data_IF_585970539202
#
_entry.id   IF_585970539202
#
_cell.length_a   1.000
_cell.length_b   1.000
_cell.length_c   1.000
_cell.angle_alpha   90.00
_cell.angle_beta   90.00
_cell.angle_gamma   90.00
#
_symmetry.space_group_name_H-M   'P 1'
#
loop_
_entity.id
_entity.type
_entity.pdbx_description
1 polymer ?
#
# COMPACT_ATOMS: atom_id res chain seq x y z
N UNK A 1 4.30 -6.24 -16.92
CA UNK A 1 4.86 -5.17 -15.60
C UNK A 1 4.05 -4.49 -15.02
N UNK A 2 4.18 -4.57 -13.43
CA UNK A 2 3.16 -3.68 -12.89
C UNK A 2 3.34 -1.91 -12.61
N UNK A 3 2.83 -1.17 -13.06
CA UNK A 3 3.11 0.06 -13.05
C UNK A 3 2.21 1.01 -12.20
N UNK A 4 2.49 1.36 -11.13
CA UNK A 4 1.91 2.38 -10.86
C UNK A 4 1.33 3.82 -10.88
N UNK A 5 0.57 4.35 -11.20
CA UNK A 5 0.09 5.58 -11.47
C UNK A 5 0.06 6.76 -10.37
N UNK A 6 0.06 6.30 -8.86
CA UNK A 6 0.66 7.48 -8.23
C UNK A 6 2.21 7.76 -8.20
N UNK A 7 2.90 6.69 -8.49
CA UNK A 7 4.12 7.05 -8.74
C UNK A 7 4.30 7.86 -9.85
N UNK A 8 4.01 7.15 -11.35
CA UNK A 8 3.97 7.86 -12.78
C UNK A 8 3.66 9.50 -12.65
N UNK A 9 2.47 9.91 -11.91
CA UNK A 9 2.35 11.17 -11.38
C UNK A 9 3.28 11.85 -10.80
N UNK A 10 4.13 11.24 -9.80
CA UNK A 10 5.15 11.55 -9.55
C UNK A 10 6.43 12.38 -10.05
N UNK A 11 6.46 11.81 -11.41
CA UNK A 11 7.53 11.65 -12.54
C UNK A 11 6.97 12.46 -13.60
N UNK A 12 5.98 13.15 -13.49
CA UNK A 12 5.01 13.98 -14.81
C UNK A 12 4.40 15.16 -13.94
N UNK A 13 4.94 16.32 -15.18
CA UNK A 13 4.61 17.60 -14.51
C UNK A 13 2.91 18.18 -15.08
N UNK A 14 2.25 17.14 -15.73
CA UNK A 14 1.10 17.21 -16.13
C UNK A 14 0.02 16.20 -15.69
N UNK A 15 -1.35 16.48 -16.15
CA UNK A 15 -2.51 15.63 -15.32
C UNK A 15 -2.59 14.42 -16.58
N UNK A 16 -2.34 13.45 -15.54
CA UNK A 16 -3.77 12.12 -16.85
C UNK A 16 -5.18 12.02 -16.72
N UNK A 17 -5.30 11.46 -18.08
CA UNK A 17 -6.49 11.65 -18.02
C UNK A 17 -7.17 10.12 -17.37
N UNK A 18 -8.81 10.24 -17.22
CA UNK A 18 -9.20 9.13 -16.86
C UNK A 18 -8.63 7.42 -17.28
N UNK A 19 -8.52 6.55 -15.76
CA UNK A 19 -7.63 5.61 -16.15
C UNK A 19 -8.25 4.36 -17.14
N UNK A 20 -9.48 4.89 -17.74
CA UNK A 20 -10.06 3.85 -19.28
C UNK A 20 -9.41 4.79 -19.90
N UNK A 21 -9.58 6.34 -20.15
CA UNK A 21 -8.94 6.44 -21.74
C UNK A 21 -7.28 5.97 -21.38
N UNK A 22 -6.46 6.42 -20.23
CA UNK A 22 -5.33 6.00 -20.37
C UNK A 22 -4.48 4.60 -20.84
N UNK A 23 -5.83 3.87 -20.38
CA UNK A 23 -5.08 2.59 -20.72
C UNK A 23 -5.34 2.07 -22.31
N UNK A 24 -6.15 2.92 -22.25
CA UNK A 24 -7.01 2.92 -24.07
C UNK A 24 -5.93 3.13 -25.30
N UNK A 25 -5.16 4.43 -24.70
CA UNK A 25 -3.85 4.99 -25.37
C UNK A 25 -2.73 4.19 -25.01
N UNK A 26 -2.62 3.27 -24.28
CA UNK A 26 -1.41 2.63 -23.56
C UNK A 26 -1.66 1.19 -24.95
N UNK A 27 -3.02 0.88 -24.24
CA UNK A 27 -3.24 -0.70 -25.50
C UNK A 27 -2.86 -0.06 -26.82
N UNK A 28 -2.69 0.95 -27.41
CA UNK A 28 -2.78 1.17 -28.52
C UNK A 28 -1.22 1.47 -29.25
N UNK A 29 -0.39 1.88 -28.08
CA UNK A 29 1.16 2.86 -28.50
C UNK A 29 2.09 1.98 -28.22
N UNK A 30 1.49 1.30 -27.21
CA UNK A 30 3.17 0.65 -25.60
C UNK A 30 2.76 -0.74 -26.08
N UNK A 31 1.77 -1.29 -24.72
CA UNK A 31 1.79 -2.81 -24.91
C UNK A 31 0.43 -2.57 -24.48
N UNK A 32 -0.23 -4.41 -24.60
CA UNK A 32 -1.70 -4.70 -23.87
C UNK A 32 -1.28 -4.36 -22.29
N UNK A 33 -2.50 -3.93 -21.70
CA UNK A 33 -2.45 -3.66 -20.58
C UNK A 33 -3.39 -5.11 -19.92
N UNK A 34 -3.20 -6.11 -19.33
CA UNK A 34 -3.90 -7.09 -19.47
C UNK A 34 -4.66 -6.78 -17.95
N UNK A 35 -4.26 -6.50 -16.63
CA UNK A 35 -4.95 -5.61 -16.02
C UNK A 35 -4.96 -4.34 -15.11
N UNK A 36 -6.36 -3.98 -14.59
CA UNK A 36 -6.05 -2.41 -14.14
C UNK A 36 -6.84 -3.37 -12.30
N UNK A 37 -6.20 -2.68 -11.28
CA UNK A 37 -6.39 -2.78 -10.18
C UNK A 37 -6.66 -1.33 -9.14
N UNK A 38 -7.72 -1.52 -9.00
CA UNK A 38 -8.02 -0.08 -8.00
C UNK A 38 -7.16 -0.70 -6.59
N UNK A 39 -6.57 -0.31 -6.25
CA UNK A 39 -5.72 -0.28 -4.67
C UNK A 39 -7.32 -0.04 -3.36
N UNK A 40 -7.73 1.02 -4.19
CA UNK A 40 -9.02 2.10 -3.14
C UNK A 40 -10.07 1.18 -2.56
N UNK A 41 -10.07 -0.07 -3.84
CA UNK A 41 -11.36 -1.07 -3.80
C UNK A 41 -11.37 -1.92 -3.08
N UNK A 42 -9.87 -2.61 -3.12
CA UNK A 42 -8.89 -3.83 -2.12
C UNK A 42 -9.24 -3.06 -0.81
N UNK A 43 -8.68 -2.18 -0.11
CA UNK A 43 -8.81 -1.69 1.12
C UNK A 43 -9.70 -0.95 2.20
N UNK A 44 -11.22 -0.99 0.44
CA UNK A 44 -12.70 -0.26 1.04
C UNK A 44 -13.16 -0.87 2.22
N UNK A 45 -13.24 0.56 3.18
CA UNK A 45 -13.57 0.48 4.46
C UNK A 45 -12.27 0.25 5.35
N UNK A 46 -11.30 -0.47 5.26
CA UNK A 46 -10.46 0.08 6.37
C UNK A 46 -9.85 1.01 7.11
N UNK A 47 -10.06 0.77 8.52
CA UNK A 47 -9.49 2.12 9.43
C UNK A 47 -8.13 1.92 9.92
N UNK A 48 -7.82 3.21 9.98
CA UNK A 48 -6.79 3.13 11.43
C UNK A 48 -7.42 3.31 12.52
N UNK A 49 -7.29 3.00 13.83
CA UNK A 49 -7.61 3.21 14.81
C UNK A 49 -6.43 2.97 15.95
N UNK A 50 -7.26 3.87 17.25
CA UNK A 50 -6.75 3.45 18.47
C UNK A 50 -7.15 2.55 19.60
N UNK A 51 -6.32 1.87 19.79
CA UNK A 51 -6.46 0.64 20.97
C UNK A 51 -6.74 1.24 22.47
N UNK A 52 -7.74 1.82 23.23
CA UNK A 52 -7.88 2.26 24.04
C UNK A 52 -7.96 1.36 24.79
N UNK A 53 -8.31 0.12 25.46
CA UNK A 53 -8.78 -0.80 26.07
C UNK A 53 -8.34 -2.17 25.55
N UNK A 54 -7.60 -2.58 26.46
CA UNK A 54 -7.37 -4.23 26.00
C UNK A 54 -7.62 -4.84 27.42
N UNK A 55 -8.64 -6.06 26.95
CA UNK A 55 -8.80 -6.51 28.54
C UNK A 55 -8.75 -8.04 28.28
N UNK A 56 -8.22 -9.18 28.91
CA UNK A 56 -8.41 -10.47 28.96
C UNK A 56 -9.99 -11.11 28.59
N UNK A 57 -10.36 -11.82 27.31
CA UNK A 57 -11.31 -12.49 26.97
C UNK A 57 -12.15 -13.42 28.75
N UNK A 58 -13.05 -13.21 28.78
CA UNK A 58 -13.54 -13.93 29.72
C UNK A 58 -14.21 -15.27 29.79
N UNK A 59 -14.23 -15.90 28.47
CA UNK A 59 -14.55 -17.55 28.50
C UNK A 59 -13.10 -18.05 27.69
N UNK A 60 -12.29 -17.17 27.28
CA UNK A 60 -11.00 -17.62 26.03
C UNK A 60 -9.62 -17.22 26.28
N UNK A 61 -8.93 -18.12 27.22
CA UNK A 61 -7.62 -17.68 27.27
C UNK A 61 -6.95 -16.90 26.40
N UNK A 62 -6.81 -17.45 25.10
CA UNK A 62 -6.53 -16.88 23.79
C UNK A 62 -6.42 -15.48 23.29
N UNK A 63 -8.20 -14.97 23.66
CA UNK A 63 -8.40 -13.75 23.48
C UNK A 63 -8.38 -12.70 23.96
N UNK A 64 -8.45 -11.33 23.48
CA UNK A 64 -8.58 -9.74 24.14
C UNK A 64 -9.96 -9.52 23.65
N UNK A 65 -10.01 -8.81 24.64
CA UNK A 65 -11.38 -8.04 24.28
C UNK A 65 -10.68 -6.57 24.66
N UNK A 66 -11.12 -5.65 23.28
CA UNK A 66 -10.27 -4.53 23.01
C UNK A 66 -11.82 -3.40 22.59
N UNK A 67 -11.03 -2.06 22.91
CA UNK A 67 -12.32 -1.22 22.62
C UNK A 67 -10.92 -0.09 22.04
N UNK A 68 -11.54 -0.02 20.80
CA UNK A 68 -10.69 0.79 20.11
C UNK A 68 -12.09 2.11 19.80
N UNK A 69 -10.75 3.59 19.46
CA UNK A 69 -11.74 4.75 19.10
C UNK A 69 -11.27 4.46 17.31
N UNK A 70 -12.43 4.92 16.43
CA UNK A 70 -12.55 5.00 15.14
C UNK A 70 -12.84 6.37 15.19
N UNK A 71 -12.88 7.36 15.47
CA UNK A 71 -13.09 8.98 15.46
C UNK A 71 -14.71 8.75 14.84
N UNK A 72 -15.22 7.74 15.29
CA UNK A 72 -16.70 7.98 14.58
C UNK A 72 -17.49 7.88 13.55
N UNK A 73 -15.98 7.51 12.74
CA UNK A 73 -16.15 7.41 11.00
C UNK A 73 -16.77 6.30 10.65
N UNK A 74 -17.15 5.22 11.11
CA UNK A 74 -17.92 4.31 10.83
C UNK A 74 -19.29 4.17 11.62
N UNK A 75 -20.55 4.35 10.77
CA UNK A 75 -21.86 4.66 11.72
C UNK A 75 -22.70 3.47 12.09
N UNK A 76 -22.44 2.74 11.02
CA UNK A 76 -23.29 1.34 11.48
C UNK A 76 -22.50 0.44 12.39
N UNK A 77 -21.93 0.85 12.98
CA UNK A 77 -21.44 -0.24 14.81
C UNK A 77 -21.71 0.12 16.00
N UNK A 78 -21.92 -0.92 17.00
CA UNK A 78 -23.00 -0.70 18.24
C UNK A 78 -21.34 0.05 18.96
N UNK A 79 -21.74 1.00 19.59
CA UNK A 79 -20.81 1.90 20.43
C UNK A 79 -20.95 2.01 22.05
N UNK A 80 -19.96 2.06 22.83
CA UNK A 80 -20.55 2.05 24.12
C UNK A 80 -20.27 3.70 24.67
N UNK A 81 -20.51 3.79 26.00
CA UNK A 81 -21.28 5.04 26.46
C UNK A 81 -20.32 6.10 25.79
N UNK A 82 -18.87 5.90 25.90
CA UNK A 82 -17.80 6.39 25.40
C UNK A 82 -17.30 6.56 23.82
N UNK A 83 -18.48 6.14 22.89
CA UNK A 83 -18.19 5.85 21.39
C UNK A 83 -17.42 4.91 20.87
N UNK A 84 -16.67 4.17 21.95
CA UNK A 84 -15.43 3.20 21.51
C UNK A 84 -16.55 1.51 21.07
N UNK A 85 -15.69 1.30 20.19
CA UNK A 85 -16.45 0.08 19.28
C UNK A 85 -15.60 -1.08 19.96
N UNK A 86 -16.05 -2.14 20.50
CA UNK A 86 -15.55 -3.53 20.87
C UNK A 86 -14.74 -4.30 19.62
N UNK A 87 -14.21 -4.92 19.55
CA UNK A 87 -13.35 -5.81 19.15
C UNK A 87 -12.85 -7.03 19.46
N UNK A 88 -12.97 -8.05 19.65
CA UNK A 88 -12.00 -9.20 19.74
C UNK A 88 -10.84 -9.75 19.15
N UNK A 89 -9.65 -9.67 19.87
CA UNK A 89 -8.20 -10.13 18.78
C UNK A 89 -7.99 -11.29 19.46
N UNK A 90 -7.31 -11.96 18.38
CA UNK A 90 -6.53 -12.97 19.04
C UNK A 90 -5.14 -13.24 18.77
N UNK A 91 -4.73 -11.94 18.55
CA UNK A 91 -2.98 -11.64 18.41
C UNK A 91 -2.46 -11.41 19.73
N UNK A 92 -1.37 -11.73 20.07
CA UNK A 92 -0.87 -12.01 21.36
C UNK A 92 -0.06 -10.05 21.48
N UNK A 93 0.37 -9.76 20.49
CA UNK A 93 0.84 -8.12 20.41
C UNK A 93 -0.28 -6.88 20.67
N UNK A 94 -1.55 -7.50 20.76
CA UNK A 94 -2.68 -6.47 21.32
C UNK A 94 -2.29 -5.89 22.70
N UNK A 95 -2.50 -4.61 22.17
CA UNK A 95 -2.52 -3.87 24.02
C UNK A 95 -3.13 -2.28 23.96
N UNK A 96 -3.47 -2.15 25.34
CA UNK A 96 -4.06 -0.61 25.09
C UNK A 96 -2.59 0.09 24.64
N UNK A 97 -3.10 1.33 24.09
CA UNK A 97 -2.55 2.98 23.97
C UNK A 97 -1.91 2.37 22.39
N UNK A 98 -2.31 1.15 21.68
CA UNK A 98 -1.76 1.24 20.26
C UNK A 98 -2.67 1.79 19.20
N UNK A 99 -2.13 1.87 18.07
CA UNK A 99 -2.66 2.29 16.85
C UNK A 99 -2.38 0.95 15.95
N UNK A 100 -3.57 0.72 15.52
CA UNK A 100 -3.74 -0.64 14.61
C UNK A 100 -4.73 -0.59 13.37
N UNK A 101 -4.63 -1.70 12.53
CA UNK A 101 -5.73 -1.02 11.03
C UNK A 101 -7.07 -2.26 11.40
N UNK A 102 -8.15 -1.06 11.62
CA UNK A 102 -9.30 -2.24 12.26
C UNK A 102 -10.25 -2.67 10.67
N UNK A 103 -10.63 -3.42 10.21
CA UNK A 103 -11.42 -3.64 9.06
C UNK A 103 -13.11 -4.18 10.19
N UNK A 104 -14.18 -3.22 9.80
CA UNK A 104 -15.21 -3.00 10.59
C UNK A 104 -16.28 -4.27 10.01
N UNK A 105 -17.14 -4.84 10.21
CA UNK A 105 -18.17 -5.14 9.53
C UNK A 105 -18.56 -4.85 7.97
N UNK A 106 -18.94 -5.72 7.36
CA UNK A 106 -19.24 -5.22 6.05
C UNK A 106 -17.77 -5.27 5.07
N UNK A 107 -16.74 -4.78 5.39
CA UNK A 107 -15.36 -4.78 4.88
C UNK A 107 -14.84 -6.51 4.55
N UNK A 108 -14.51 -6.42 3.16
CA UNK A 108 -13.97 -7.58 2.56
C UNK A 108 -12.49 -7.56 3.54
N UNK A 109 -12.15 -8.72 3.83
CA UNK A 109 -10.28 -9.06 3.85
C UNK A 109 -9.60 -8.76 2.66
N UNK A 110 -8.48 -8.00 2.73
CA UNK A 110 -7.84 -7.63 1.61
C UNK A 110 -7.11 -8.97 0.32
N UNK A 111 -6.26 -9.71 1.73
CA UNK A 111 -5.67 -10.78 1.27
C UNK A 111 -6.90 -12.16 0.74
N UNK A 112 -7.77 -12.21 0.82
CA UNK A 112 -9.31 -13.00 0.46
C UNK A 112 -9.64 -12.76 -1.46
N UNK A 113 -9.62 -11.49 -1.51
CA UNK A 113 -9.67 -10.78 -2.62
C UNK A 113 -8.55 -11.49 -3.53
N UNK A 114 -7.32 -11.79 -2.84
CA UNK A 114 -5.90 -11.92 -3.96
C UNK A 114 -6.42 -13.65 -4.15
N UNK A 115 -7.04 -14.02 -3.04
CA UNK A 115 -6.71 -15.71 -3.39
C UNK A 115 -8.08 -16.22 -3.97
N UNK A 116 -8.77 -14.90 -4.45
CA UNK A 116 -10.47 -15.37 -5.56
C UNK A 116 -11.25 -15.94 -4.39
N UNK A 117 -10.88 -16.10 -3.62
CA UNK A 117 -12.62 -16.32 -2.70
C UNK A 117 -12.69 -14.82 -1.30
N UNK A 118 -13.39 -13.76 -2.06
CA UNK A 118 -14.03 -12.59 -1.21
C UNK A 118 -14.67 -12.69 0.35
N UNK A 119 -14.06 -13.37 1.52
CA UNK A 119 -14.35 -12.80 2.58
C UNK A 119 -15.21 -11.94 3.41
N UNK A 120 -15.89 -11.24 3.54
CA UNK A 120 -16.56 -10.07 3.65
C UNK A 120 -17.12 -10.37 5.40
N UNK A 121 -16.58 -9.16 6.29
CA UNK A 121 -16.84 -9.49 7.72
C UNK A 121 -17.84 -9.32 8.37
N UNK A 122 -18.79 -9.62 9.64
CA UNK A 122 -19.71 -9.35 9.99
C UNK A 122 -19.56 -9.29 11.39
N UNK A 123 -20.34 -8.66 12.36
CA UNK A 123 -20.79 -8.43 13.60
C UNK A 123 -20.97 -10.01 14.18
N UNK A 124 -20.22 -10.51 15.08
CA UNK A 124 -20.44 -11.56 15.30
C UNK A 124 -20.24 -11.86 16.84
N UNK A 125 -20.91 -12.82 17.26
CA UNK A 125 -20.14 -13.12 18.88
C UNK A 125 -19.05 -14.43 19.04
N UNK A 126 -17.98 -14.09 19.32
CA UNK A 126 -16.77 -15.42 19.58
C UNK A 126 -17.25 -15.42 21.37
N UNK A 127 -17.24 -16.47 21.57
CA UNK A 127 -17.23 -17.30 23.03
C UNK A 127 -18.26 -16.47 23.96
N UNK A 128 -19.18 -15.89 23.25
CA UNK A 128 -20.08 -15.01 23.77
C UNK A 128 -19.87 -13.56 24.20
N UNK A 129 -19.17 -13.03 23.48
CA UNK A 129 -18.34 -11.78 23.62
C UNK A 129 -18.87 -11.37 21.96
N UNK A 130 -19.50 -10.10 21.94
CA UNK A 130 -19.07 -9.20 20.38
C UNK A 130 -18.31 -8.92 19.83
N UNK A 131 -17.79 -9.41 18.47
CA UNK A 131 -16.64 -8.40 18.04
C UNK A 131 -17.61 -7.92 16.78
N UNK A 132 -16.67 -6.42 16.38
CA UNK A 132 -17.70 -5.92 15.24
C UNK A 132 -16.47 -5.16 14.42
N UNK A 133 -16.07 -6.53 13.34
CA UNK A 133 -15.02 -7.04 12.45
C UNK A 133 -14.00 -7.41 13.30
N UNK A 134 -12.72 -7.08 12.72
CA UNK A 134 -11.32 -7.08 12.99
C UNK A 134 -10.06 -6.51 12.94
N UNK A 135 -9.10 -6.65 14.25
CA UNK A 135 -8.24 -5.99 13.72
C UNK A 135 -7.10 -7.09 13.37
N UNK A 136 -6.64 -6.37 11.84
CA UNK A 136 -6.01 -6.93 10.66
C UNK A 136 -4.17 -7.39 10.89
N UNK A 137 -3.98 -8.31 10.71
CA UNK A 137 -2.23 -8.63 10.47
C UNK A 137 -2.01 -8.31 9.07
N UNK A 138 -0.87 -8.16 9.00
CA UNK A 138 0.14 -8.12 7.37
C UNK A 138 -0.50 -8.51 6.73
N UNK A 139 -0.64 -10.11 6.80
CA UNK A 139 -1.09 -11.30 5.41
C UNK A 139 -2.33 -10.90 5.12
N UNK A 140 -3.41 -10.33 6.55
CA UNK A 140 -4.76 -9.98 6.26
C UNK A 140 -5.15 -8.86 5.07
N UNK A 141 -4.38 -8.04 5.52
CA UNK A 141 -4.14 -6.77 4.66
C UNK A 141 -3.34 -6.81 3.25
N UNK A 142 -3.13 -8.61 3.19
CA UNK A 142 -1.86 -8.55 1.90
C UNK A 142 -0.85 -7.27 1.51
N UNK A 143 -0.26 -7.29 3.01
CA UNK A 143 0.78 -6.16 2.62
C UNK A 143 1.93 -6.45 3.24
N UNK A 144 2.05 -7.85 4.04
CA UNK A 144 3.24 -8.86 4.19
C UNK A 144 3.02 -9.79 4.13
N UNK A 145 3.76 -11.11 4.86
CA UNK A 145 3.41 -12.32 4.64
C UNK A 145 3.65 -13.18 6.63
N UNK A 146 3.67 -11.60 7.38
CA UNK A 146 3.37 -12.00 8.71
C UNK A 146 1.98 -12.45 9.30
N UNK A 147 1.93 -12.64 10.23
CA UNK A 147 0.83 -13.47 10.36
C UNK A 147 0.91 -13.53 12.07
N UNK A 148 1.76 -13.39 12.71
CA UNK A 148 1.83 -13.46 14.26
C UNK A 148 1.36 -12.62 15.30
N UNK A 149 1.16 -11.58 14.32
CA UNK A 149 0.31 -10.20 15.39
C UNK A 149 -0.24 -9.20 14.31
N UNK A 150 -1.03 -8.75 14.99
CA UNK A 150 -1.88 -7.61 14.01
C UNK A 150 -0.18 -6.33 14.02
N UNK A 151 -0.77 -5.66 13.02
CA UNK A 151 -0.30 -4.57 12.61
C UNK A 151 -0.46 -3.56 13.47
N UNK A 152 0.82 -2.94 14.19
CA UNK A 152 1.22 -1.95 15.21
C UNK A 152 1.83 -0.73 14.49
N UNK A 153 1.32 0.32 14.04
CA UNK A 153 1.08 1.74 13.20
C UNK A 153 1.77 2.27 14.33
N UNK A 154 3.31 3.13 13.80
CA UNK A 154 3.78 4.38 14.52
C UNK A 154 3.95 5.39 14.02
N UNK A 155 4.29 6.55 14.29
CA UNK A 155 4.48 7.60 13.77
C UNK A 155 5.36 7.33 12.63
N UNK A 156 6.44 6.63 13.07
CA UNK A 156 7.62 6.68 12.00
C UNK A 156 7.18 5.56 10.38
N UNK A 157 5.94 5.01 10.36
CA UNK A 157 5.70 3.83 9.62
C UNK A 157 4.80 5.03 8.45
N UNK A 158 4.50 6.21 8.76
CA UNK A 158 4.02 7.15 7.84
C UNK A 158 4.77 7.90 6.88
N UNK A 159 3.82 8.32 5.61
CA UNK A 159 4.54 9.41 4.61
C UNK A 159 4.36 10.98 5.33
N UNK A 160 6.15 11.37 4.86
CA UNK A 160 5.75 12.72 5.55
C UNK A 160 4.91 13.77 5.65
N UNK A 161 4.30 14.45 6.40
CA UNK A 161 3.01 15.44 7.06
C UNK A 161 1.94 14.97 7.07
N UNK A 162 1.84 13.11 7.09
CA UNK A 162 1.13 12.92 7.70
C UNK A 162 1.31 12.38 9.14
N UNK A 163 -0.24 12.01 9.74
CA UNK A 163 -0.69 11.96 11.17
C UNK A 163 -1.57 10.72 11.66
N UNK A 164 -1.03 10.09 12.44
CA UNK A 164 -2.46 8.46 12.88
C UNK A 164 -3.46 9.84 13.61
N UNK A 165 -4.51 9.54 13.12
CA UNK A 165 -5.93 9.59 13.47
C UNK A 165 -6.84 8.84 13.75
N UNK A 166 -8.00 8.24 14.71
CA UNK A 166 -8.92 7.39 15.01
C UNK A 166 -9.47 7.75 13.89
N UNK A 167 -10.14 6.98 12.84
CA UNK A 167 -10.92 6.81 11.91
C UNK A 167 -10.35 7.10 10.33
N UNK A 168 -9.23 6.96 10.04
CA UNK A 168 -8.98 7.79 9.12
C UNK A 168 -8.43 6.73 8.21
N UNK A 169 -8.84 7.02 6.86
CA UNK A 169 -8.76 5.73 6.07
C UNK A 169 -7.30 5.09 5.29
N UNK A 170 -7.16 4.16 5.75
CA UNK A 170 -6.31 2.99 5.57
C UNK A 170 -5.27 3.24 4.43
N UNK A 171 -6.17 3.45 3.54
CA UNK A 171 -5.33 3.56 1.89
C UNK A 171 -5.32 4.93 1.35
N UNK A 172 -6.19 5.72 1.68
CA UNK A 172 -5.60 6.96 1.48
C UNK A 172 -4.28 7.56 2.38
N UNK A 173 -4.04 7.06 3.48
CA UNK A 173 -3.16 7.49 4.24
C UNK A 173 -1.93 6.95 4.48
N UNK A 174 -1.77 5.56 3.59
CA UNK A 174 -0.68 5.24 2.83
C UNK A 174 -0.85 5.16 1.66
N UNK A 175 -0.88 5.55 0.87
CA UNK A 175 -1.10 6.45 -0.92
C UNK A 175 -1.03 4.94 -1.08
N UNK A 176 -2.58 4.04 -1.21
CA UNK A 176 -2.74 3.31 -1.09
C UNK A 176 -4.34 3.04 -1.91
N UNK A 177 -4.37 4.48 -2.21
CA UNK A 177 -5.85 4.75 -3.07
C UNK A 177 -5.24 5.17 -4.28
N UNK A 178 -4.50 4.02 -5.00
CA UNK A 178 -3.67 4.03 -6.45
C UNK A 178 -4.56 2.95 -7.26
N UNK A 179 -4.24 3.04 -8.39
CA UNK A 179 -4.17 2.29 -9.71
C UNK A 179 -2.92 1.86 -10.00
N UNK A 180 -2.88 0.07 -10.39
CA UNK A 180 -1.76 -0.55 -10.61
C UNK A 180 -2.09 -1.09 -11.79
N UNK A 181 -1.48 -0.88 -12.95
CA UNK A 181 -1.83 -1.15 -14.45
C UNK A 181 -0.81 -2.60 -14.33
N UNK A 182 -1.02 -3.59 -15.07
CA UNK A 182 -0.17 -4.91 -15.85
C UNK A 182 0.10 -4.83 -16.91
N UNK A 183 0.92 -4.19 -17.20
CA UNK A 183 1.57 -3.90 -18.91
C UNK A 183 2.32 -4.98 -19.25
N UNK A 184 1.72 -5.50 -20.18
CA UNK A 184 2.35 -6.70 -21.45
C UNK A 184 3.57 -6.24 -22.19
N UNK A 185 5.07 -7.09 -21.66
CA UNK A 185 6.19 -6.16 -21.75
C UNK A 185 6.65 -6.85 -23.31
N UNK A 186 5.89 -7.99 -23.89
CA UNK A 186 6.46 -8.77 -24.74
C UNK A 186 6.86 -7.54 -25.88
N UNK A 187 5.98 -6.57 -26.43
CA UNK A 187 6.37 -6.18 -27.28
C UNK A 187 7.28 -4.75 -27.62
N UNK A 188 7.74 -4.62 -26.49
CA UNK A 188 9.21 -3.70 -25.63
C UNK A 188 10.17 -4.21 -25.11
N UNK A 189 10.61 -5.39 -25.71
CA UNK A 189 11.73 -6.25 -25.10
C UNK A 189 13.00 -5.65 -25.38
N UNK A 190 13.04 -4.72 -26.55
CA UNK A 190 13.97 -4.34 -27.40
C UNK A 190 13.96 -2.71 -26.61
N UNK A 191 13.16 -2.22 -25.60
CA UNK A 191 13.60 -0.81 -24.83
C UNK A 191 13.44 -1.39 -23.39
N UNK A 192 14.40 -1.58 -22.90
CA UNK A 192 15.02 -1.75 -20.95
C UNK A 192 14.58 -0.87 -20.50
N UNK A 193 14.83 0.88 -20.86
CA UNK A 193 14.14 2.14 -20.42
C UNK A 193 12.98 1.34 -19.69
N UNK A 194 11.92 1.14 -20.98
CA UNK A 194 10.00 0.66 -20.15
C UNK A 194 10.12 -0.40 -19.31
N UNK A 195 11.15 -0.92 -18.93
CA UNK A 195 10.67 -1.78 -17.90
C UNK A 195 11.32 -1.36 -16.34
N UNK A 196 11.54 0.16 -16.28
CA UNK A 196 11.22 0.95 -14.83
C UNK A 196 9.82 2.20 -15.21
N UNK A 197 9.45 2.49 -13.89
CA UNK A 197 8.56 3.50 -13.69
C UNK A 197 8.43 4.55 -14.66
N UNK A 198 10.08 5.10 -14.62
CA UNK A 198 10.29 6.36 -15.74
C UNK A 198 10.41 6.09 -16.61
N UNK A 199 10.75 5.36 -17.61
CA UNK A 199 10.67 4.72 -19.03
C UNK A 199 9.25 4.96 -19.22
N UNK A 200 8.59 4.11 -18.81
CA UNK A 200 7.17 4.09 -18.46
C UNK A 200 6.26 5.90 -18.74
N UNK A 201 6.66 6.58 -17.67
CA UNK A 201 6.15 7.64 -17.45
C UNK A 201 6.42 8.62 -18.47
N UNK A 202 8.09 8.26 -19.03
CA UNK A 202 8.33 8.66 -20.19
C UNK A 202 7.60 8.85 -21.47
N UNK A 203 7.15 6.96 -21.63
CA UNK A 203 6.32 7.03 -23.03
C UNK A 203 4.78 7.12 -22.82
N UNK A 204 4.32 7.58 -21.33
CA UNK A 204 2.84 8.50 -21.37
C UNK A 204 2.97 9.60 -21.60
N UNK A 205 4.15 10.41 -21.91
CA UNK A 205 4.06 11.55 -22.23
C UNK A 205 4.43 11.65 -23.31
N UNK A 206 5.11 11.25 -24.13
CA UNK A 206 4.83 10.92 -25.19
C UNK A 206 3.46 10.78 -26.04
N UNK A 207 3.24 9.70 -25.38
CA UNK A 207 1.56 9.18 -25.96
C UNK A 207 0.54 10.12 -25.71
N UNK A 208 0.43 10.93 -24.53
CA UNK A 208 -0.23 12.42 -24.34
C UNK A 208 -0.29 13.57 -24.96
N UNK A 209 1.12 13.11 -25.90
CA UNK A 209 1.81 14.96 -26.61
C UNK A 209 1.98 15.71 -25.86
N UNK A 210 2.74 15.27 -24.55
CA UNK A 210 3.15 16.26 -23.36
C UNK A 210 4.57 16.23 -23.59
N UNK A 211 5.36 17.28 -23.18
CA UNK A 211 6.61 17.23 -22.34
C UNK A 211 7.32 16.73 -21.39
N UNK A 212 8.40 16.22 -21.43
CA UNK A 212 8.38 15.18 -20.47
C UNK A 212 10.43 15.62 -20.06
N UNK A 213 10.69 15.69 -18.61
CA UNK A 213 12.16 15.98 -17.96
C UNK A 213 12.13 15.58 -17.37
N UNK A 214 13.25 14.62 -17.36
CA UNK A 214 13.79 13.16 -16.32
C UNK A 214 14.09 14.35 -14.99
N UNK A 215 13.80 13.38 -13.38
CA UNK A 215 13.49 14.06 -12.44
C UNK A 215 15.69 14.07 -12.59
N UNK A 216 16.04 14.85 -11.78
CA UNK A 216 17.16 15.20 -11.10
C UNK A 216 18.09 14.39 -10.48
N UNK A 217 17.75 13.70 -9.97
CA UNK A 217 18.24 12.89 -9.58
C UNK A 217 18.69 11.23 -10.47
N UNK A 218 18.09 11.21 -11.50
CA UNK A 218 18.41 10.44 -12.97
C UNK A 218 19.53 11.08 -13.65
N UNK A 219 20.14 12.10 -13.15
CA UNK A 219 21.29 12.87 -13.52
C UNK A 219 22.48 12.30 -12.94
N UNK A 220 23.15 11.13 -13.28
CA UNK A 220 24.24 10.89 -13.04
C UNK A 220 25.31 11.65 -12.68
N UNK A 221 25.54 12.33 -13.21
CA UNK A 221 26.46 13.68 -12.82
C UNK A 221 26.58 14.67 -11.38
N UNK A 222 25.10 14.55 -11.33
CA UNK A 222 24.73 15.16 -10.20
C UNK A 222 24.45 13.87 -8.91
N UNK A 223 24.54 13.27 -8.94
CA UNK A 223 24.20 11.98 -7.82
C UNK A 223 25.46 11.89 -7.22
N UNK A 224 26.62 11.32 -8.21
CA UNK A 224 28.01 11.24 -8.00
C UNK A 224 28.72 12.98 -7.20
N UNK A 225 28.55 12.99 -6.55
CA UNK A 225 29.17 14.21 -6.05
C UNK A 225 30.61 13.65 -5.65
N UNK A 226 31.17 14.65 -4.90
CA UNK A 226 32.65 14.62 -4.47
C UNK A 226 32.76 13.75 -3.03
N UNK A 227 32.23 12.57 -2.65
CA UNK A 227 32.01 11.48 -1.78
C UNK A 227 33.54 10.69 -1.86
N UNK A 228 33.99 10.44 -0.37
CA UNK A 228 35.03 9.86 -0.28
C UNK A 228 34.98 8.60 -1.47
N UNK A 229 36.13 7.98 -1.93
CA UNK A 229 36.39 6.95 -2.73
C UNK A 229 36.06 5.53 -1.96
N UNK A 230 35.75 4.84 -2.23
CA UNK A 230 35.79 3.45 -1.81
C UNK A 230 36.82 3.03 -2.45
N UNK A 231 38.11 2.21 -1.27
CA UNK A 231 39.00 1.74 -1.52
C UNK A 231 38.80 0.30 -2.27
N UNK A 232 38.06 0.09 -3.38
CA UNK A 232 37.75 -0.66 -4.11
C UNK A 232 38.30 -0.89 -5.75
N UNK A 233 39.46 -1.78 -5.12
CA UNK A 233 40.44 -2.46 -7.35
C UNK A 233 39.31 -2.99 -7.55
N UNK A 234 38.48 -2.36 -8.75
CA UNK A 234 37.79 -2.86 -9.54
C UNK A 234 38.44 -3.35 -10.94
N UNK A 235 38.47 -4.55 -11.59
CA UNK A 235 39.19 -4.42 -12.83
C UNK A 235 37.63 -5.07 -13.56
N UNK A 236 37.66 -4.65 -15.05
CA UNK A 236 36.94 -4.47 -16.07
C UNK A 236 36.92 -4.45 -17.26
N UNK A 237 37.25 -5.91 -17.75
CA UNK A 237 37.97 -6.78 -18.69
C UNK A 237 36.72 -6.32 -19.94
N UNK A 238 35.48 -5.90 -19.73
CA UNK A 238 34.41 -5.55 -20.48
C UNK A 238 33.96 -4.05 -20.63
N UNK A 239 34.82 -3.26 -20.96
CA UNK A 239 34.56 -1.61 -20.20
C UNK A 239 33.12 -1.28 -21.44
N UNK A 240 32.99 -1.91 -22.68
CA UNK A 240 32.46 -1.45 -23.72
C UNK A 240 30.81 -1.90 -22.95
N UNK A 241 30.51 -3.46 -22.26
CA UNK A 241 28.98 -3.83 -22.35
C UNK A 241 29.12 -3.38 -20.72
N UNK A 242 29.67 -2.81 -19.75
CA UNK A 242 30.11 -2.52 -18.34
C UNK A 242 30.89 -0.98 -17.88
N UNK A 243 30.48 -0.31 -19.11
CA UNK A 243 31.10 0.82 -18.85
C UNK A 243 31.32 1.66 -17.02
N UNK A 244 30.36 0.99 -16.35
CA UNK A 244 30.18 2.08 -14.68
C UNK A 244 30.06 1.02 -13.58
N UNK A 245 30.68 1.08 -12.59
CA UNK A 245 30.12 0.40 -11.54
C UNK A 245 29.99 1.36 -10.55
N UNK A 246 29.37 1.07 -9.29
CA UNK A 246 28.25 1.73 -8.29
C UNK A 246 28.49 0.55 -7.04
N UNK A 247 29.16 0.72 -6.04
CA UNK A 247 29.31 0.47 -4.54
C UNK A 247 28.40 1.31 -3.73
N UNK A 248 27.73 0.77 -3.35
CA UNK A 248 26.58 1.46 -1.92
C UNK A 248 26.91 0.87 -0.80
#
# INVERSE_FOLDING_TARGET
>A
MKVSLSVIKQLINFELPPVDELVQRINQQLGKVDRVENLAERYRGARVVRVVECAKHPNADRLSVTKIDDGMAVPDVLRDENGLVQVVCGAPNVQADMWAVWLPPTSTVPASILEGEPFTLDARKLRGVLSQGMLAAADELAIGTDHEGIVALTPRDLPAGKALQPGADFAALFGLDDYVLDIENKMFTHRPDCFGQLGVAREIAGILHQPFTSPTWYNLEQVFGDGDSVPLAVSNDIPQLVPRFMAV
#
